data_IF_400573939426
#
_entry.id   IF_400573939426
#
_cell.length_a   1.000
_cell.length_b   1.000
_cell.length_c   1.000
_cell.angle_alpha   90.00
_cell.angle_beta   90.00
_cell.angle_gamma   90.00
#
_symmetry.space_group_name_H-M   'P 1'
#
loop_
_entity.id
_entity.type
_entity.pdbx_description
1 polymer ?
#
# COMPACT_ATOMS: atom_id res chain seq x y z
N UNK A 1 -42.11 18.50 39.19
CA UNK A 1 -40.45 18.72 38.64
C UNK A 1 -40.28 17.13 38.34
N UNK A 2 -39.44 16.68 37.42
CA UNK A 2 -38.53 15.36 37.25
C UNK A 2 -37.67 15.79 36.68
N UNK A 3 -36.49 15.92 37.26
CA UNK A 3 -35.16 16.23 36.26
C UNK A 3 -34.48 14.57 35.73
N UNK A 4 -35.02 13.90 35.09
CA UNK A 4 -34.34 12.60 34.72
C UNK A 4 -33.26 12.81 34.15
N UNK A 5 -32.04 13.43 34.75
CA UNK A 5 -31.08 13.23 34.96
C UNK A 5 -29.82 11.77 34.62
N UNK A 6 -30.62 10.63 33.20
CA UNK A 6 -30.40 9.95 33.03
C UNK A 6 -28.55 9.84 32.47
N UNK A 7 -27.89 9.39 33.04
CA UNK A 7 -26.41 9.17 32.14
C UNK A 7 -26.86 8.16 31.07
N UNK A 8 -26.69 8.57 29.43
CA UNK A 8 -26.73 7.78 28.56
C UNK A 8 -25.10 7.07 28.28
N UNK A 9 -24.84 5.31 28.34
CA UNK A 9 -23.79 5.10 28.05
C UNK A 9 -23.96 4.27 26.72
N UNK A 10 -22.69 4.83 26.08
CA UNK A 10 -23.36 3.48 24.81
C UNK A 10 -21.08 2.66 25.31
N UNK A 11 -21.86 1.85 24.41
CA UNK A 11 -20.30 0.57 24.64
C UNK A 11 -19.63 0.15 22.95
N UNK A 12 -18.33 0.61 23.30
CA UNK A 12 -18.30 0.97 22.01
C UNK A 12 -16.70 -0.11 21.65
N UNK A 13 -16.87 -1.44 20.96
CA UNK A 13 -15.55 -2.14 20.35
C UNK A 13 -14.94 -1.63 19.36
N UNK A 14 -13.39 -1.48 20.15
CA UNK A 14 -12.46 -1.05 18.93
C UNK A 14 -11.83 -2.10 18.61
N UNK A 15 -11.68 -2.06 17.30
CA UNK A 15 -11.08 -3.42 16.91
C UNK A 15 -9.85 -3.19 16.11
N UNK A 16 -8.27 -3.22 16.75
CA UNK A 16 -7.13 -2.65 15.96
C UNK A 16 -6.78 -3.90 14.83
N UNK A 17 -6.52 -3.30 13.36
CA UNK A 17 -5.75 -4.63 12.69
C UNK A 17 -4.59 -3.70 12.50
N UNK A 18 -3.45 -4.78 12.10
CA UNK A 18 -2.37 -4.12 11.52
C UNK A 18 -1.92 -4.76 10.20
N UNK A 19 -2.32 -4.11 9.14
CA UNK A 19 -2.19 -4.78 7.78
C UNK A 19 -0.76 -4.92 7.51
N UNK A 20 -1.21 -6.30 6.72
CA UNK A 20 0.05 -6.96 6.46
C UNK A 20 -0.07 -7.13 5.00
N UNK A 21 1.11 -6.60 4.12
CA UNK A 21 1.47 -6.77 2.87
C UNK A 21 3.14 -7.07 2.63
N UNK A 22 2.70 -7.96 1.42
CA UNK A 22 4.51 -8.30 0.62
C UNK A 22 4.27 -8.50 -0.70
N UNK A 23 5.69 -7.85 -1.47
CA UNK A 23 5.70 -7.69 -2.76
C UNK A 23 5.79 -8.76 -3.28
N UNK A 24 5.53 -9.21 -4.31
CA UNK A 24 5.42 -10.16 -5.03
C UNK A 24 6.97 -10.22 -6.24
N UNK A 25 7.74 -11.26 -5.89
CA UNK A 25 8.69 -11.60 -6.97
C UNK A 25 10.04 -11.21 -5.94
N UNK A 26 11.51 -10.63 -6.26
CA UNK A 26 12.68 -10.85 -6.09
C UNK A 26 12.82 -9.32 -5.07
N UNK A 27 13.71 -9.39 -3.50
CA UNK A 27 13.43 -8.34 -2.96
C UNK A 27 14.41 -7.01 -3.82
N UNK A 28 15.59 -7.55 -4.97
CA UNK A 28 15.96 -6.41 -5.36
C UNK A 28 16.02 -6.68 -6.67
N UNK A 29 15.63 -5.82 -7.62
CA UNK A 29 15.58 -5.61 -9.12
C UNK A 29 16.65 -5.05 -9.79
N UNK A 30 17.44 -5.82 -10.96
CA UNK A 30 18.17 -4.97 -11.70
C UNK A 30 17.83 -4.66 -12.64
N UNK A 31 17.42 -2.93 -13.20
CA UNK A 31 17.05 -1.96 -13.94
C UNK A 31 17.97 -1.92 -14.94
N UNK A 32 17.32 -2.19 -16.13
CA UNK A 32 18.13 -1.92 -17.00
C UNK A 32 17.41 -0.87 -17.76
N UNK A 33 17.70 0.68 -17.88
CA UNK A 33 17.24 1.91 -18.32
C UNK A 33 16.09 1.47 -19.97
N UNK A 34 14.91 2.29 -19.83
CA UNK A 34 14.27 1.90 -20.74
C UNK A 34 13.29 1.01 -20.86
N UNK A 35 13.74 -0.09 -19.87
CA UNK A 35 12.38 -1.08 -19.34
C UNK A 35 11.01 -0.76 -18.66
N UNK A 36 10.27 -1.54 -18.79
CA UNK A 36 9.12 -1.29 -18.02
C UNK A 36 8.93 -2.68 -16.85
N UNK A 37 8.89 -1.84 -15.45
CA UNK A 37 8.79 -2.93 -14.92
C UNK A 37 7.19 -2.83 -13.51
N UNK A 38 6.53 -4.09 -13.51
CA UNK A 38 5.56 -4.09 -12.76
C UNK A 38 5.54 -4.48 -12.11
N UNK A 39 5.58 -4.21 -10.38
CA UNK A 39 5.42 -4.85 -8.99
C UNK A 39 4.15 -4.99 -8.40
N UNK A 40 3.47 -6.05 -8.10
CA UNK A 40 2.57 -6.35 -7.23
C UNK A 40 2.90 -6.69 -5.62
N UNK A 41 1.78 -6.17 -4.90
CA UNK A 41 1.94 -6.03 -3.20
C UNK A 41 0.54 -6.88 -3.31
N UNK A 42 0.67 -7.99 -2.16
CA UNK A 42 -0.61 -8.51 -2.18
C UNK A 42 -0.92 -8.30 -0.11
N UNK A 43 -1.93 -7.40 0.03
CA UNK A 43 -2.38 -6.93 1.20
C UNK A 43 -2.70 -8.52 1.86
N UNK A 44 -2.59 -9.09 2.94
CA UNK A 44 -2.90 -10.29 2.94
C UNK A 44 -4.24 -9.97 4.31
N UNK A 45 -4.18 -9.24 5.17
CA UNK A 45 -4.34 -8.37 6.48
C UNK A 45 -4.46 -7.43 6.48
N UNK A 46 -5.66 -6.75 6.60
CA UNK A 46 -5.72 -5.02 7.18
C UNK A 46 -6.96 -5.15 5.77
N UNK A 47 -7.56 -3.88 5.70
CA UNK A 47 -8.18 -2.75 4.63
C UNK A 47 -7.50 -1.40 4.98
N UNK A 48 -6.23 -1.23 4.31
CA UNK A 48 -5.93 -0.14 4.81
C UNK A 48 -6.58 0.90 3.43
N UNK A 49 -7.09 2.60 4.02
CA UNK A 49 -7.82 3.35 3.23
C UNK A 49 -6.54 3.84 2.19
N UNK A 50 -5.19 3.92 2.52
CA UNK A 50 -4.51 4.34 0.90
C UNK A 50 -3.01 3.37 1.06
N UNK A 51 -2.47 2.98 -0.09
CA UNK A 51 -1.36 2.31 0.23
C UNK A 51 0.01 3.54 -0.77
N UNK A 52 0.81 3.12 0.06
CA UNK A 52 1.73 4.14 -0.84
C UNK A 52 3.28 3.45 -1.22
N UNK A 53 3.71 3.22 -2.26
CA UNK A 53 5.30 2.88 -2.76
C UNK A 53 6.58 3.43 -2.91
N UNK A 54 7.13 2.79 -2.15
CA UNK A 54 8.85 3.79 -1.93
C UNK A 54 9.68 3.07 -2.36
N UNK A 55 10.82 3.70 -3.01
CA UNK A 55 12.43 3.01 -3.73
C UNK A 55 13.18 3.87 -2.92
N UNK A 56 14.07 3.07 -2.00
CA UNK A 56 15.16 3.77 -1.26
C UNK A 56 14.74 4.73 -0.21
N UNK A 57 13.58 4.61 0.54
CA UNK A 57 12.56 5.36 1.38
C UNK A 57 12.18 6.36 0.53
N UNK A 58 12.35 7.25 -0.37
CA UNK A 58 11.51 7.86 -0.97
C UNK A 58 10.31 7.33 -1.85
N UNK A 59 9.26 8.55 -1.34
CA UNK A 59 7.82 7.80 -2.07
C UNK A 59 7.92 8.15 -3.58
N UNK A 60 7.48 6.67 -4.18
CA UNK A 60 7.43 6.93 -5.33
C UNK A 60 5.91 7.56 -5.91
N UNK A 61 6.45 9.35 -6.46
CA UNK A 61 4.65 10.05 -6.54
C UNK A 61 5.13 10.52 -7.78
N UNK A 62 3.75 10.97 -8.50
CA UNK A 62 3.87 11.74 -9.63
C UNK A 62 5.21 11.82 -10.61
N UNK A 63 5.24 10.49 -11.36
CA UNK A 63 5.82 10.70 -12.59
C UNK A 63 4.87 10.44 -13.78
N UNK A 64 5.05 11.03 -14.79
CA UNK A 64 4.20 10.23 -16.09
C UNK A 64 4.69 8.79 -16.67
N UNK A 65 5.70 8.56 -16.35
CA UNK A 65 5.67 7.28 -16.16
C UNK A 65 5.00 6.13 -15.09
N UNK A 66 4.94 6.54 -14.37
CA UNK A 66 4.56 5.62 -13.22
C UNK A 66 2.91 5.53 -13.21
N UNK A 67 2.25 3.83 -13.22
CA UNK A 67 1.23 4.12 -12.46
C UNK A 67 0.56 3.09 -11.62
N UNK A 68 -0.20 3.39 -10.54
CA UNK A 68 -0.23 2.74 -9.62
C UNK A 68 -1.89 2.39 -9.22
N UNK A 69 -2.23 1.20 -9.38
CA UNK A 69 -3.38 0.20 -9.48
C UNK A 69 -3.53 -0.02 -8.11
N UNK A 70 -4.77 0.10 -7.55
CA UNK A 70 -5.42 -0.55 -6.58
C UNK A 70 -6.39 -1.88 -6.54
N UNK A 71 -6.40 -2.60 -6.42
CA UNK A 71 -7.53 -3.86 -6.92
C UNK A 71 -8.18 -4.57 -5.72
N UNK A 72 -9.45 -4.79 -5.10
CA UNK A 72 -9.81 -5.64 -3.91
C UNK A 72 -9.83 -6.64 -4.31
N UNK A 73 -9.95 -7.80 -4.46
CA UNK A 73 -10.18 -9.44 -4.54
C UNK A 73 -10.51 -9.86 -3.51
N UNK A 74 -11.76 -10.10 -3.23
CA UNK A 74 -12.43 -10.12 -1.95
C UNK A 74 -12.21 -10.00 -0.49
N UNK A 75 -11.25 -10.68 0.37
CA UNK A 75 -10.86 -10.44 1.76
C UNK A 75 -9.06 -9.81 1.38
N UNK A 76 -8.65 -10.03 0.14
CA UNK A 76 -7.21 -9.38 -0.50
C UNK A 76 -7.31 -8.17 -0.94
N UNK A 77 -6.39 -7.00 -0.67
CA UNK A 77 -5.92 -5.92 -1.73
C UNK A 77 -5.07 -6.23 -2.33
N UNK A 78 -5.07 -6.01 -3.82
CA UNK A 78 -3.65 -5.87 -4.43
C UNK A 78 -3.50 -4.71 -4.75
N UNK A 79 -2.15 -4.12 -5.04
CA UNK A 79 -1.66 -3.31 -5.65
C UNK A 79 -0.35 -3.24 -6.42
N UNK A 80 -0.76 -2.73 -7.45
CA UNK A 80 0.33 -2.90 -8.67
C UNK A 80 0.91 -1.64 -9.00
N UNK A 81 2.04 -1.57 -8.83
CA UNK A 81 2.91 -0.23 -9.44
C UNK A 81 3.70 -0.78 -10.79
N UNK A 82 3.31 -0.06 -11.48
CA UNK A 82 3.98 0.47 -12.90
C UNK A 82 4.85 1.06 -13.22
N UNK A 83 6.33 0.94 -13.80
CA UNK A 83 7.10 2.06 -14.03
C UNK A 83 7.74 1.76 -15.69
N UNK A 84 7.10 2.67 -16.59
CA UNK A 84 7.62 2.83 -17.63
C UNK A 84 9.35 3.37 -17.76
N UNK A 85 9.49 3.28 -19.30
CA UNK A 85 11.16 3.86 -19.12
C UNK A 85 11.66 4.16 -17.95
N UNK A 86 11.89 2.98 -17.25
CA UNK A 86 12.65 3.25 -15.56
C UNK A 86 14.47 3.65 -16.02
N UNK A 87 14.45 4.58 -14.98
CA UNK A 87 16.19 4.75 -15.04
C UNK A 87 16.50 3.77 -15.02
N UNK A 88 18.09 3.81 -15.33
CA UNK A 88 18.88 2.35 -14.93
C UNK A 88 19.26 2.51 -12.83
N UNK A 89 18.93 1.32 -12.45
CA UNK A 89 19.27 1.87 -10.88
C UNK A 89 19.38 0.15 -10.86
N UNK A 90 20.72 0.07 -10.44
CA UNK A 90 21.36 -1.00 -10.14
C UNK A 90 21.14 -1.52 -9.17
N UNK A 91 20.67 -1.27 -8.35
CA UNK A 91 19.50 -2.10 -6.94
C UNK A 91 18.13 -1.38 -6.87
N UNK A 92 17.10 -1.94 -7.18
CA UNK A 92 16.15 -1.12 -6.71
C UNK A 92 15.25 -2.02 -5.60
N UNK A 93 15.17 -1.62 -4.63
CA UNK A 93 14.51 -1.61 -3.59
C UNK A 93 13.40 -1.15 -3.25
N UNK A 94 12.32 -1.91 -4.25
CA UNK A 94 10.32 -1.42 -3.72
C UNK A 94 10.44 -1.97 -2.10
N UNK A 95 9.47 -0.45 -1.38
CA UNK A 95 8.85 -0.84 -0.53
C UNK A 95 7.41 -0.57 -0.52
N UNK A 96 6.51 -0.89 0.31
CA UNK A 96 5.68 -0.77 0.83
C UNK A 96 4.78 -0.65 1.86
N UNK A 97 4.01 0.54 2.24
CA UNK A 97 3.62 1.25 3.68
C UNK A 97 1.91 1.17 3.28
N UNK A 98 1.38 -0.03 3.95
CA UNK A 98 -0.44 0.58 4.32
C UNK A 98 -0.34 1.31 5.27
N UNK A 99 -1.39 2.29 4.63
CA UNK A 99 -1.89 3.93 5.65
C UNK A 99 -2.74 3.44 6.61
#
# INVERSE_FOLDING_TARGET
MYTGTGVLSQFVNLHVSTPRAAILGPRELHVQEGNTITLICVIQQGKPPFVFWYHDQQMVNYDTRLSVETHVEGARTHSRLTISHARSVPHFIPSLTPG
#
